data_IF_037885064437
#
_entry.id   IF_037885064437
#
_cell.length_a   1.000
_cell.length_b   1.000
_cell.length_c   1.000
_cell.angle_alpha   90.00
_cell.angle_beta   90.00
_cell.angle_gamma   90.00
#
_symmetry.space_group_name_H-M   'P 1'
#
loop_
_entity.id
_entity.type
_entity.pdbx_description
1 polymer ?
#
# COMPACT_ATOMS: atom_id res chain seq x y z
N UNK A 1 1.80 -36.95 29.53
CA UNK A 1 0.78 -36.99 29.54
C UNK A 1 0.41 -35.65 29.35
N UNK A 2 0.04 -34.89 27.94
CA UNK A 2 -0.11 -33.37 27.85
C UNK A 2 -1.30 -33.06 28.67
N UNK A 3 -1.04 -32.18 29.52
CA UNK A 3 -2.08 -31.71 30.33
C UNK A 3 -2.83 -30.79 29.86
N UNK A 4 -3.99 -31.40 30.36
CA UNK A 4 -5.12 -30.48 29.57
C UNK A 4 -5.30 -29.25 30.28
N UNK A 5 -6.31 -27.98 29.29
CA UNK A 5 -6.09 -26.60 29.71
C UNK A 5 -6.51 -26.73 31.26
N UNK A 6 -7.58 -27.42 31.83
CA UNK A 6 -7.98 -27.17 33.53
C UNK A 6 -6.44 -28.00 33.98
N UNK A 7 -5.46 -28.32 33.85
CA UNK A 7 -4.61 -28.41 34.76
C UNK A 7 -3.72 -27.68 34.48
N UNK A 8 -3.23 -26.88 33.35
CA UNK A 8 -2.78 -25.37 33.49
C UNK A 8 -3.32 -24.26 33.83
N UNK A 9 -4.64 -24.43 33.88
CA UNK A 9 -5.11 -23.48 35.16
C UNK A 9 -5.24 -23.54 36.55
N UNK A 10 -4.75 -24.79 37.08
CA UNK A 10 -4.62 -25.18 38.12
C UNK A 10 -2.76 -24.64 38.34
N UNK A 11 -2.22 -25.46 37.51
CA UNK A 11 -1.00 -24.71 38.30
C UNK A 11 -0.49 -23.72 37.37
N UNK A 12 -1.65 -22.72 37.06
CA UNK A 12 -1.17 -21.06 37.00
C UNK A 12 -1.54 -20.53 38.39
N UNK A 13 -2.74 -20.54 39.20
CA UNK A 13 -3.30 -20.45 40.29
C UNK A 13 -1.71 -20.93 40.95
N UNK A 14 -1.55 -22.20 41.45
CA UNK A 14 -0.36 -22.52 42.15
C UNK A 14 0.73 -21.86 41.78
N UNK A 15 0.75 -21.32 40.77
CA UNK A 15 2.54 -20.51 40.46
C UNK A 15 2.04 -19.33 41.05
N UNK A 16 1.32 -18.28 40.78
CA UNK A 16 0.44 -17.24 41.80
C UNK A 16 0.56 -16.82 42.70
N UNK A 17 -0.11 -18.28 43.64
CA UNK A 17 0.03 -17.93 45.18
C UNK A 17 1.35 -17.91 45.39
N UNK A 18 2.54 -19.13 44.46
CA UNK A 18 4.20 -19.10 45.26
C UNK A 18 4.66 -18.10 44.79
N UNK A 19 4.55 -17.59 43.54
CA UNK A 19 5.24 -16.03 43.09
C UNK A 19 4.48 -14.74 43.80
N UNK A 20 4.07 -15.16 45.00
CA UNK A 20 3.09 -14.10 45.92
C UNK A 20 2.46 -12.71 44.34
N UNK A 21 1.90 -13.30 43.56
CA UNK A 21 1.60 -12.61 43.08
C UNK A 21 -0.34 -12.20 42.85
N UNK A 22 -0.68 -10.64 42.53
CA UNK A 22 -2.22 -10.59 43.12
C UNK A 22 -2.98 -11.43 41.59
N UNK A 23 -4.00 -12.10 41.95
CA UNK A 23 -4.48 -13.03 40.91
C UNK A 23 -5.54 -12.15 40.17
N UNK A 24 -4.59 -10.90 39.44
CA UNK A 24 -4.97 -10.11 38.01
C UNK A 24 -5.41 -10.79 36.97
N UNK A 25 -6.58 -10.43 36.19
CA UNK A 25 -6.25 -11.22 34.30
C UNK A 25 -4.77 -10.81 33.66
N UNK A 26 -4.19 -10.06 33.99
CA UNK A 26 -3.04 -9.49 33.15
C UNK A 26 -1.78 -10.65 34.06
N UNK A 27 -1.52 -11.11 35.46
CA UNK A 27 -0.87 -11.64 35.66
C UNK A 27 -1.09 -13.23 35.72
N UNK A 28 -2.35 -13.52 35.96
CA UNK A 28 -3.02 -14.47 35.51
C UNK A 28 -2.85 -14.90 33.99
N UNK A 29 -3.05 -14.53 32.87
CA UNK A 29 -2.96 -14.50 31.61
C UNK A 29 -1.23 -14.66 30.92
N UNK A 30 0.12 -13.99 31.85
CA UNK A 30 1.36 -13.28 31.36
C UNK A 30 1.60 -15.29 32.05
N UNK A 31 0.86 -15.76 33.69
CA UNK A 31 1.66 -16.68 33.76
C UNK A 31 0.97 -18.34 33.15
N UNK A 32 -0.33 -18.20 32.62
CA UNK A 32 -1.20 -19.29 31.98
C UNK A 32 -0.38 -19.28 30.79
N UNK A 33 0.26 -18.39 30.32
CA UNK A 33 0.90 -18.40 28.54
C UNK A 33 1.97 -19.03 28.85
N UNK A 34 2.83 -18.77 30.09
CA UNK A 34 4.25 -19.40 30.14
C UNK A 34 4.10 -20.34 30.50
N UNK A 35 3.14 -21.52 31.12
CA UNK A 35 2.75 -22.80 31.11
C UNK A 35 2.28 -23.49 30.02
N UNK A 36 1.47 -22.84 29.58
CA UNK A 36 1.21 -23.39 27.77
C UNK A 36 1.63 -23.44 27.02
N UNK A 37 2.78 -22.63 27.03
CA UNK A 37 4.09 -22.88 25.70
C UNK A 37 4.97 -23.89 26.81
N UNK A 38 5.31 -24.02 27.84
CA UNK A 38 6.13 -25.24 28.08
C UNK A 38 5.59 -26.28 27.94
N UNK A 39 4.01 -26.74 27.71
CA UNK A 39 3.76 -27.83 27.46
C UNK A 39 2.95 -27.99 25.87
N UNK A 40 4.06 -27.32 25.18
CA UNK A 40 3.48 -27.01 23.35
C UNK A 40 2.00 -26.61 23.31
N UNK A 41 1.40 -26.00 24.21
CA UNK A 41 0.03 -25.47 24.07
C UNK A 41 -0.03 -23.89 23.78
N UNK A 42 -0.41 -23.84 22.67
CA UNK A 42 -0.52 -22.08 22.32
C UNK A 42 -2.17 -21.68 22.56
N UNK A 43 -2.19 -20.51 23.43
CA UNK A 43 -3.32 -20.40 23.51
C UNK A 43 -4.06 -19.91 22.75
N UNK A 44 -5.68 -20.47 22.74
CA UNK A 44 -6.49 -20.52 21.64
C UNK A 44 -6.39 -18.85 21.08
N UNK A 45 -6.49 -17.85 21.75
CA UNK A 45 -6.16 -16.30 21.74
C UNK A 45 -4.69 -15.92 20.79
N UNK A 46 -3.45 -16.76 21.35
CA UNK A 46 -2.64 -16.07 20.74
C UNK A 46 -2.48 -16.79 19.37
N UNK A 47 -2.31 -18.29 18.83
CA UNK A 47 -2.65 -18.90 17.62
C UNK A 47 -3.57 -18.30 16.86
N UNK A 48 -4.79 -17.52 17.14
CA UNK A 48 -5.56 -17.33 16.37
C UNK A 48 -4.86 -15.75 15.66
N UNK A 49 -3.93 -14.96 16.81
CA UNK A 49 -3.48 -13.81 16.64
C UNK A 49 -2.43 -13.91 15.93
N UNK A 50 -1.63 -14.39 15.67
CA UNK A 50 -0.34 -15.04 15.42
C UNK A 50 -0.98 -15.70 13.82
N UNK A 51 -2.11 -16.57 13.39
CA UNK A 51 -2.83 -16.82 12.15
C UNK A 51 -3.31 -15.43 11.64
N UNK A 52 -3.86 -14.42 11.98
CA UNK A 52 -4.27 -13.32 11.33
C UNK A 52 -3.14 -12.26 10.68
N UNK A 53 -1.98 -12.34 11.80
CA UNK A 53 -0.74 -11.26 11.32
C UNK A 53 0.04 -12.39 10.16
N UNK A 54 -0.03 -13.45 9.73
CA UNK A 54 0.64 -14.36 8.56
C UNK A 54 -0.61 -14.11 7.40
N UNK A 55 -1.59 -14.08 7.77
CA UNK A 55 -2.72 -13.54 6.71
C UNK A 55 -2.45 -12.16 6.21
N UNK A 56 -2.01 -11.19 6.24
CA UNK A 56 -2.18 -10.04 6.19
C UNK A 56 -0.57 -9.83 5.07
N UNK A 57 -0.99 -8.90 3.78
CA UNK A 57 -0.15 -9.12 2.89
C UNK A 57 1.54 -8.21 3.29
N UNK A 58 2.84 -8.78 3.44
CA UNK A 58 4.16 -8.67 3.52
C UNK A 58 4.34 -6.84 3.76
N UNK A 59 3.69 -6.82 3.06
CA UNK A 59 3.56 -5.21 3.93
C UNK A 59 3.24 -4.88 5.02
N UNK A 60 2.13 -5.28 5.61
CA UNK A 60 1.77 -4.83 6.37
C UNK A 60 2.08 -5.66 7.76
N UNK A 61 2.84 -6.92 7.47
CA UNK A 61 3.40 -7.40 8.56
C UNK A 61 4.72 -6.89 8.50
N UNK A 62 5.16 -5.89 7.90
CA UNK A 62 6.58 -5.28 8.20
C UNK A 62 6.04 -4.62 8.87
N UNK A 63 5.05 -3.47 9.29
CA UNK A 63 4.74 -2.59 9.88
C UNK A 63 4.77 -2.86 11.50
N UNK A 64 3.91 -4.31 11.29
CA UNK A 64 3.36 -5.05 12.34
C UNK A 64 4.94 -5.24 13.38
N UNK A 65 6.25 -5.51 12.75
CA UNK A 65 7.26 -5.39 13.35
C UNK A 65 7.62 -4.57 14.34
N UNK A 66 7.41 -3.11 13.36
CA UNK A 66 7.62 -2.10 14.70
C UNK A 66 7.02 -1.60 15.78
N UNK A 67 5.68 -2.83 16.23
CA UNK A 67 4.44 -2.44 16.70
C UNK A 67 4.43 -4.05 18.04
N UNK A 68 4.52 -3.57 19.11
CA UNK A 68 4.15 -4.89 19.94
C UNK A 68 2.36 -5.15 20.07
N UNK A 69 2.40 -6.23 19.19
CA UNK A 69 0.75 -6.15 19.51
C UNK A 69 0.49 -7.89 20.11
N UNK A 70 -0.18 -7.37 21.15
CA UNK A 70 -0.32 -8.77 22.36
C UNK A 70 -2.12 -9.11 22.08
N UNK A 71 -3.10 -8.42 21.60
CA UNK A 71 -4.30 -8.91 21.92
C UNK A 71 -4.85 -8.50 20.44
N UNK A 72 -5.99 -9.41 20.20
CA UNK A 72 -6.93 -9.10 18.84
C UNK A 72 -7.49 -7.81 18.88
N UNK A 73 -7.70 -7.35 20.01
CA UNK A 73 -8.24 -5.49 20.46
C UNK A 73 -7.46 -4.58 19.36
N UNK A 74 -5.67 -5.24 19.92
CA UNK A 74 -4.35 -4.01 19.26
C UNK A 74 -4.31 -4.57 18.14
N UNK A 75 -5.03 -5.78 17.80
CA UNK A 75 -5.01 -5.84 15.87
C UNK A 75 -6.10 -5.17 15.26
N UNK A 76 -7.21 -5.35 15.70
CA UNK A 76 -8.23 -4.57 15.11
C UNK A 76 -8.26 -3.23 15.15
N UNK A 77 -7.66 -2.66 16.51
CA UNK A 77 -7.28 -1.24 16.53
C UNK A 77 -6.13 -0.94 15.44
N UNK A 78 -4.87 -1.34 14.93
CA UNK A 78 -3.62 -1.33 13.96
C UNK A 78 -4.34 -1.24 12.70
N UNK A 79 -5.35 -2.37 12.24
CA UNK A 79 -6.12 -2.36 10.98
C UNK A 79 -6.97 -1.43 10.44
N UNK A 80 -7.41 -0.78 11.29
CA UNK A 80 -8.62 0.17 11.78
C UNK A 80 -7.61 1.39 11.63
N UNK A 81 -6.23 1.49 11.70
CA UNK A 81 -5.01 2.55 11.36
C UNK A 81 -5.00 2.57 10.02
N UNK A 82 -4.59 1.15 9.53
CA UNK A 82 -4.14 0.76 8.34
C UNK A 82 -5.37 1.49 7.16
N UNK A 83 -6.64 1.05 7.45
CA UNK A 83 -7.91 1.44 6.54
C UNK A 83 -7.64 2.46 6.47
N UNK A 84 -8.26 3.36 7.59
CA UNK A 84 -7.94 4.83 7.79
C UNK A 84 -7.06 5.82 7.09
N UNK A 85 -5.45 5.02 6.92
CA UNK A 85 -4.30 5.74 6.29
C UNK A 85 -4.74 5.48 4.74
N UNK A 86 -4.94 4.27 4.35
CA UNK A 86 -6.18 4.17 2.84
C UNK A 86 -6.97 5.14 2.96
N UNK A 87 -7.58 5.93 3.58
CA UNK A 87 -8.33 6.65 3.49
C UNK A 87 -8.52 7.21 1.66
N UNK A 88 -9.95 7.08 1.44
CA UNK A 88 -9.45 6.89 -0.61
C UNK A 88 -9.72 8.43 -0.92
N UNK A 89 -9.61 8.95 0.02
CA UNK A 89 -9.68 10.67 -0.30
C UNK A 89 -8.49 11.43 -1.02
N UNK A 90 -7.32 10.97 -0.46
CA UNK A 90 -5.79 10.85 -1.05
C UNK A 90 -5.92 10.20 -2.75
N UNK A 91 -6.16 8.94 -2.35
CA UNK A 91 -6.36 7.79 -3.40
C UNK A 91 -6.72 8.86 -4.98
N UNK A 92 -8.36 9.24 -4.13
CA UNK A 92 -9.58 9.83 -4.77
C UNK A 92 -8.81 11.20 -5.60
N UNK A 93 -8.36 11.93 -4.98
CA UNK A 93 -7.50 13.58 -5.50
C UNK A 93 -6.98 13.10 -6.09
N UNK A 94 -5.59 12.27 -6.15
CA UNK A 94 -4.59 11.28 -7.41
C UNK A 94 -5.06 11.45 -8.34
N UNK A 95 -6.15 10.34 -8.20
CA UNK A 95 -7.33 9.89 -9.20
C UNK A 95 -7.60 11.35 -10.18
N UNK A 96 -8.13 11.91 -9.60
CA UNK A 96 -8.83 12.93 -10.14
C UNK A 96 -7.85 14.29 -10.97
N UNK A 97 -6.96 13.95 -10.31
CA UNK A 97 -5.66 15.11 -10.42
C UNK A 97 -5.10 14.37 -12.06
N UNK A 98 -4.82 12.82 -12.23
CA UNK A 98 -4.44 12.05 -13.02
C UNK A 98 -5.33 12.55 -14.30
N UNK A 99 -6.76 12.21 -13.70
CA UNK A 99 -7.52 12.32 -14.89
C UNK A 99 -7.73 13.78 -15.42
N UNK A 100 -7.28 14.63 -14.83
CA UNK A 100 -7.33 15.74 -15.20
C UNK A 100 -6.16 16.31 -16.09
N UNK A 101 -4.92 15.62 -15.91
CA UNK A 101 -3.62 15.65 -16.83
C UNK A 101 -4.22 14.88 -17.78
N UNK A 102 -4.69 13.81 -17.85
CA UNK A 102 -5.11 13.09 -19.41
C UNK A 102 -6.31 13.82 -20.32
N UNK A 103 -7.08 14.83 -19.36
CA UNK A 103 -7.78 15.39 -19.84
C UNK A 103 -7.11 16.87 -21.34
N UNK A 104 -6.38 17.35 -19.86
CA UNK A 104 -5.23 18.47 -20.65
C UNK A 104 -4.57 17.94 -22.25
N UNK A 105 -3.73 16.96 -21.94
CA UNK A 105 -3.44 16.17 -22.92
C UNK A 105 -4.17 16.00 -24.25
N UNK A 106 -5.61 15.61 -24.13
CA UNK A 106 -6.21 15.29 -25.51
C UNK A 106 -6.56 16.91 -25.89
N UNK A 107 -6.09 17.90 -25.39
CA UNK A 107 -6.03 19.17 -26.18
C UNK A 107 -4.47 18.75 -27.11
N UNK A 108 -3.63 18.43 -26.73
CA UNK A 108 -2.54 18.32 -27.54
C UNK A 108 -2.83 18.21 -29.06
N UNK A 109 -2.39 18.87 -29.76
CA UNK A 109 -1.97 18.79 -31.61
C UNK A 109 -1.06 18.16 -31.87
N UNK A 110 -0.68 17.38 -31.31
CA UNK A 110 0.23 15.99 -31.50
C UNK A 110 -0.70 14.97 -31.65
N UNK A 111 -1.17 14.39 -32.47
CA UNK A 111 -2.12 13.14 -32.77
C UNK A 111 -1.77 12.02 -31.59
N UNK A 112 -0.54 11.53 -31.19
CA UNK A 112 -0.19 10.57 -30.27
C UNK A 112 -0.57 10.17 -29.19
N UNK A 113 0.09 11.65 -28.69
CA UNK A 113 -0.43 12.13 -27.31
C UNK A 113 -1.80 12.15 -26.99
N UNK A 114 -2.56 13.44 -27.64
CA UNK A 114 -4.00 13.23 -27.26
C UNK A 114 -4.19 11.73 -27.45
N UNK A 115 -4.14 10.59 -28.90
CA UNK A 115 -4.74 9.73 -28.93
C UNK A 115 -4.67 8.63 -28.00
N UNK A 116 -3.57 8.74 -27.39
CA UNK A 116 -3.16 8.04 -25.92
C UNK A 116 -3.87 8.64 -24.75
N UNK A 117 -3.51 10.15 -24.83
CA UNK A 117 -4.80 10.62 -23.81
C UNK A 117 -5.67 9.72 -23.85
N UNK A 118 -6.63 10.33 -24.65
CA UNK A 118 -7.96 9.63 -24.55
C UNK A 118 -8.36 8.39 -24.23
N UNK A 119 -7.80 7.23 -24.96
CA UNK A 119 -7.30 5.85 -24.18
C UNK A 119 -7.31 5.93 -22.77
N UNK A 120 -6.40 6.59 -22.25
CA UNK A 120 -5.82 6.79 -21.26
C UNK A 120 -7.05 7.13 -20.35
N UNK A 121 -7.86 8.56 -20.16
CA UNK A 121 -8.70 8.92 -19.70
C UNK A 121 -10.33 8.15 -19.98
N UNK A 122 -10.30 7.05 -20.48
CA UNK A 122 -11.50 6.26 -21.10
C UNK A 122 -11.56 5.39 -20.07
N UNK A 123 -10.06 4.38 -20.10
CA UNK A 123 -9.81 3.60 -19.19
C UNK A 123 -8.93 3.65 -17.86
N UNK A 124 -8.73 5.10 -17.08
CA UNK A 124 -8.69 4.96 -16.19
C UNK A 124 -9.62 4.95 -15.34
N UNK A 125 -9.27 4.16 -13.74
CA UNK A 125 -10.43 3.73 -13.24
C UNK A 125 -9.67 3.59 -11.65
N UNK A 126 -10.50 3.76 -10.69
CA UNK A 126 -10.39 3.64 -8.98
C UNK A 126 -10.11 2.17 -9.10
N UNK A 127 -10.59 1.49 -9.56
CA UNK A 127 -10.61 0.18 -9.47
C UNK A 127 -9.87 -0.56 -10.43
N UNK A 128 -8.38 -0.13 -10.92
CA UNK A 128 -7.91 -0.80 -12.23
C UNK A 128 -7.18 -1.90 -11.72
N UNK A 129 -6.73 -2.93 -12.35
CA UNK A 129 -5.81 -4.09 -11.78
C UNK A 129 -4.53 -3.41 -12.18
N UNK A 130 -3.74 -4.05 -11.58
CA UNK A 130 -2.30 -3.82 -11.87
C UNK A 130 -1.65 -4.53 -13.39
N UNK A 131 -2.34 -5.36 -14.36
CA UNK A 131 -1.81 -5.55 -15.30
C UNK A 131 -2.79 -4.73 -16.25
N UNK A 132 -3.58 -4.13 -15.83
CA UNK A 132 -4.40 -2.72 -16.52
C UNK A 132 -3.46 -0.99 -16.87
N UNK A 133 -2.78 -1.59 -15.37
CA UNK A 133 -2.04 -0.30 -14.85
C UNK A 133 -0.54 -0.65 -16.02
N UNK A 134 -0.16 -1.67 -15.66
CA UNK A 134 1.13 -2.17 -16.32
C UNK A 134 0.83 -1.77 -17.66
N UNK A 135 0.24 -2.04 -18.87
CA UNK A 135 0.05 -1.90 -19.97
C UNK A 135 -0.30 -0.67 -20.48
N UNK A 136 -0.90 0.38 -19.67
CA UNK A 136 -1.16 1.64 -19.89
C UNK A 136 0.30 2.14 -19.54
N UNK A 137 0.92 2.27 -18.42
CA UNK A 137 2.18 2.72 -18.61
C UNK A 137 3.32 2.27 -19.43
N UNK A 138 3.23 0.73 -20.09
CA UNK A 138 4.98 0.57 -20.73
C UNK A 138 3.69 1.28 -22.54
N UNK A 139 2.39 1.85 -22.57
CA UNK A 139 2.20 2.88 -23.81
C UNK A 139 2.91 3.84 -23.60
N UNK A 140 2.74 4.89 -22.47
CA UNK A 140 3.33 5.52 -22.24
C UNK A 140 4.74 6.10 -22.47
N UNK A 141 5.56 4.74 -22.01
CA UNK A 141 6.79 4.69 -22.19
C UNK A 141 7.07 4.50 -23.17
N UNK A 142 6.76 3.82 -24.27
CA UNK A 142 7.01 3.67 -25.45
C UNK A 142 6.62 5.12 -26.50
N UNK A 143 5.77 5.71 -26.03
CA UNK A 143 5.61 7.16 -26.31
C UNK A 143 6.22 7.74 -26.52
N UNK A 144 6.90 8.63 -25.05
CA UNK A 144 8.23 8.71 -24.39
C UNK A 144 9.48 8.48 -25.58
N UNK A 145 9.65 7.02 -25.32
CA UNK A 145 10.80 6.78 -25.80
C UNK A 145 10.82 7.02 -27.58
N UNK A 146 9.97 6.95 -28.15
CA UNK A 146 9.57 7.09 -29.59
C UNK A 146 9.46 8.67 -29.71
N UNK A 147 9.23 9.25 -28.93
CA UNK A 147 8.97 10.96 -29.31
C UNK A 147 10.54 11.38 -29.90
N UNK A 148 10.59 11.13 -31.00
CA UNK A 148 11.32 12.49 -32.02
C UNK A 148 11.73 13.68 -32.23
N UNK A 149 12.08 13.85 -30.83
CA UNK A 149 12.36 15.55 -31.05
C UNK A 149 14.08 15.59 -31.83
N UNK A 150 14.64 15.12 -31.84
CA UNK A 150 15.88 15.14 -32.27
C UNK A 150 15.46 15.79 -34.00
N UNK A 151 14.79 15.06 -35.44
CA UNK A 151 14.72 15.82 -36.42
C UNK A 151 14.27 16.71 -36.10
N UNK A 152 12.84 17.48 -35.66
CA UNK A 152 12.46 18.28 -35.82
C UNK A 152 12.93 19.57 -34.93
N UNK A 153 13.90 19.43 -33.41
CA UNK A 153 14.46 20.44 -33.23
C UNK A 153 16.00 20.68 -34.19
N UNK A 154 16.31 19.97 -34.84
CA UNK A 154 17.16 20.17 -36.05
C UNK A 154 16.89 21.08 -37.04
N UNK A 155 15.78 20.67 -37.69
CA UNK A 155 15.20 21.28 -38.70
C UNK A 155 14.29 22.80 -38.10
N UNK A 156 14.55 23.13 -36.97
CA UNK A 156 13.76 24.02 -36.59
C UNK A 156 14.57 24.80 -36.20
N UNK A 157 16.16 24.66 -35.34
CA UNK A 157 17.07 25.32 -35.41
C UNK A 157 17.24 25.90 -36.72
N UNK A 158 17.53 25.40 -37.71
CA UNK A 158 17.43 26.15 -39.44
C UNK A 158 16.82 27.02 -39.94
N UNK A 159 15.60 27.27 -38.60
CA UNK A 159 14.54 28.60 -39.25
C UNK A 159 15.06 29.47 -37.85
N UNK A 160 15.81 29.48 -37.28
CA UNK A 160 16.34 30.25 -35.93
C UNK A 160 15.34 30.13 -34.40
N UNK A 161 15.05 29.09 -34.71
CA UNK A 161 13.56 28.74 -33.58
C UNK A 161 14.63 27.42 -32.52
N UNK A 162 14.92 28.04 -31.29
CA UNK A 162 15.53 27.66 -30.19
C UNK A 162 14.40 26.54 -29.75
N UNK A 163 15.36 25.85 -28.89
CA UNK A 163 14.48 24.66 -28.32
C UNK A 163 13.15 24.92 -26.98
N UNK A 164 13.66 26.29 -26.71
CA UNK A 164 12.91 27.01 -25.48
C UNK A 164 12.04 27.86 -25.77
N UNK A 165 11.54 28.54 -27.52
CA UNK A 165 10.85 29.40 -27.65
C UNK A 165 9.48 28.64 -27.90
N UNK A 166 8.63 29.42 -26.93
CA UNK A 166 7.08 29.27 -27.06
C UNK A 166 6.56 29.51 -28.36
N UNK A 167 5.20 28.83 -28.66
CA UNK A 167 4.87 28.77 -29.88
C UNK A 167 4.27 30.29 -30.70
N UNK A 168 4.11 31.16 -29.94
CA UNK A 168 4.22 32.65 -29.71
C UNK A 168 5.38 33.19 -30.35
N UNK A 169 6.32 32.73 -29.69
CA UNK A 169 8.02 32.92 -30.08
C UNK A 169 8.10 32.67 -31.90
N UNK A 170 7.60 31.00 -31.56
CA UNK A 170 8.20 31.05 -33.06
C UNK A 170 7.35 31.31 -33.83
N UNK A 171 6.18 31.67 -33.99
CA UNK A 171 5.35 32.37 -34.94
C UNK A 171 5.87 33.78 -35.59
N UNK A 172 5.89 34.31 -34.67
CA UNK A 172 6.71 35.46 -34.91
C UNK A 172 8.34 35.26 -35.50
N UNK A 173 9.17 34.64 -35.12
CA UNK A 173 10.41 33.88 -36.08
C UNK A 173 10.42 33.24 -37.34
N UNK A 174 8.63 33.21 -37.81
CA UNK A 174 8.22 32.37 -39.79
C UNK A 174 7.81 33.64 -40.12
#
# INVERSE_FOLDING_TARGET
>A
MIPNTNEIAKQTLIALKERKLKPTPENYTEIFEELSLKYGITSSNKAKLDKYKTLLLPIYQQELNSKTIRSLEELISFLISVLNRQSGKQFSEFFDFLYTISKTLQISKDKKIRDLAKVTSIRISKTMDSESIYLLTKKWKELERNYDENNLEEQARKYGISKYDDYDSVIKKL
#
